data_IF_530685193415
#
_entry.id   IF_530685193415
#
_cell.length_a   1.000
_cell.length_b   1.000
_cell.length_c   1.000
_cell.angle_alpha   90.00
_cell.angle_beta   90.00
_cell.angle_gamma   90.00
#
_symmetry.space_group_name_H-M   'P 1'
#
loop_
_entity.id
_entity.type
_entity.pdbx_description
1 polymer ?
#
# COMPACT_ATOMS: atom_id res chain seq x y z
N UNK A 1 6.00 8.86 35.52
CA UNK A 1 5.83 7.99 33.93
C UNK A 1 4.36 7.89 33.67
N UNK A 2 3.53 8.60 33.07
CA UNK A 2 2.04 8.53 33.19
C UNK A 2 1.89 7.11 32.32
N UNK A 3 1.30 6.23 32.83
CA UNK A 3 0.48 5.01 32.43
C UNK A 3 0.42 4.91 31.42
N UNK A 4 0.72 4.88 29.55
CA UNK A 4 0.14 4.77 28.81
C UNK A 4 -1.21 4.24 29.13
N UNK A 5 -2.26 4.55 28.49
CA UNK A 5 -3.81 3.88 28.42
C UNK A 5 -3.42 2.91 27.29
N UNK A 6 -3.80 1.43 27.40
CA UNK A 6 -4.02 0.67 26.29
C UNK A 6 -4.85 0.51 25.30
N UNK A 7 -5.82 1.61 25.80
CA UNK A 7 -6.84 1.87 24.81
C UNK A 7 -5.91 2.87 23.90
N UNK A 8 -5.17 3.48 24.03
CA UNK A 8 -4.53 4.72 23.09
C UNK A 8 -3.52 3.44 21.89
N UNK A 9 -3.29 2.88 22.79
CA UNK A 9 -2.11 1.79 21.34
C UNK A 9 -3.45 0.91 20.50
N UNK A 10 -4.37 -0.05 21.15
CA UNK A 10 -5.37 -0.35 20.68
C UNK A 10 -6.32 0.17 19.46
N UNK A 11 -6.31 1.81 19.83
CA UNK A 11 -6.79 2.60 18.77
C UNK A 11 -5.73 2.98 18.16
N UNK A 12 -4.61 2.97 18.11
CA UNK A 12 -3.51 3.59 16.60
C UNK A 12 -3.36 2.15 15.95
N UNK A 13 -3.26 0.88 16.50
CA UNK A 13 -3.33 -0.10 15.39
C UNK A 13 -4.72 0.23 14.56
N UNK A 14 -5.92 0.02 15.23
CA UNK A 14 -6.86 -0.04 14.06
C UNK A 14 -7.23 1.11 13.63
N UNK A 15 -6.49 1.92 13.46
CA UNK A 15 -6.24 3.16 12.90
C UNK A 15 -5.15 2.87 11.44
N UNK A 16 -4.26 2.04 12.18
CA UNK A 16 -3.34 1.72 11.16
C UNK A 16 -3.86 0.96 10.22
N UNK A 17 -4.58 -0.46 10.17
CA UNK A 17 -5.42 -1.07 9.53
C UNK A 17 -6.49 -0.05 8.91
N UNK A 18 -7.60 0.73 9.20
CA UNK A 18 -8.19 1.37 8.66
C UNK A 18 -7.56 2.32 7.90
N UNK A 19 -6.58 3.23 7.89
CA UNK A 19 -5.50 3.60 6.97
C UNK A 19 -5.46 2.84 5.69
N UNK A 20 -4.82 1.44 5.93
CA UNK A 20 -4.85 0.68 4.33
C UNK A 20 -5.90 0.25 3.82
N UNK A 21 -7.29 0.77 4.11
CA UNK A 21 -8.51 1.03 3.48
C UNK A 21 -8.69 2.69 2.46
N UNK A 22 -7.77 3.43 2.68
CA UNK A 22 -7.84 4.41 2.09
C UNK A 22 -8.06 4.39 0.28
N UNK A 23 -8.91 5.52 -0.16
CA UNK A 23 -8.91 5.21 -1.64
C UNK A 23 -7.71 5.23 -2.46
N UNK A 24 -6.90 5.96 -1.74
CA UNK A 24 -5.48 5.80 -2.82
C UNK A 24 -4.36 4.72 -2.34
N UNK A 25 -4.45 4.23 -1.04
CA UNK A 25 -4.16 2.81 -1.21
C UNK A 25 -4.50 1.75 -1.86
N UNK A 26 -6.31 1.61 -1.73
CA UNK A 26 -6.78 0.54 -2.53
C UNK A 26 -6.27 0.66 -4.46
N UNK A 27 -6.19 1.71 -4.62
CA UNK A 27 -6.38 2.42 -5.96
C UNK A 27 -4.94 1.79 -6.54
N UNK A 28 -3.64 1.94 -5.63
CA UNK A 28 -2.54 1.32 -5.56
C UNK A 28 -1.94 -0.28 -5.61
N UNK A 29 -2.67 -0.62 -4.61
CA UNK A 29 -2.66 -1.93 -4.70
C UNK A 29 -3.22 -2.69 -5.53
N UNK A 30 -4.21 -2.27 -6.43
CA UNK A 30 -5.12 -2.64 -7.18
C UNK A 30 -4.23 -3.26 -8.33
N UNK A 31 -3.61 -2.08 -8.60
CA UNK A 31 -2.51 -2.19 -10.00
C UNK A 31 -1.43 -3.26 -9.76
N UNK A 32 -0.82 -3.67 -8.39
CA UNK A 32 -0.11 -4.85 -7.93
C UNK A 32 -0.93 -5.94 -8.43
N UNK A 33 -2.04 -6.16 -7.45
CA UNK A 33 -3.03 -7.16 -7.50
C UNK A 33 -3.21 -7.77 -9.09
N UNK A 34 -3.92 -6.54 -10.02
CA UNK A 34 -3.89 -7.18 -11.08
C UNK A 34 -2.98 -8.18 -11.91
N UNK A 35 -1.48 -7.74 -11.62
CA UNK A 35 -0.13 -8.14 -12.17
C UNK A 35 -0.43 -9.26 -11.39
N UNK A 36 -0.63 -10.41 -10.37
CA UNK A 36 -0.42 -11.44 -9.94
C UNK A 36 -1.58 -12.51 -9.87
N UNK A 37 -1.52 -13.45 -10.18
CA UNK A 37 -2.16 -14.59 -10.04
C UNK A 37 -2.33 -15.63 -8.44
N UNK A 38 -2.00 -14.66 -7.84
CA UNK A 38 -1.40 -15.40 -6.00
C UNK A 38 -1.64 -14.82 -5.36
N UNK A 39 -2.40 -14.93 -4.34
CA UNK A 39 -3.07 -14.19 -3.00
C UNK A 39 -1.64 -14.21 -1.97
N UNK A 40 -0.87 -15.34 -1.66
CA UNK A 40 0.86 -15.14 -1.32
C UNK A 40 1.35 -14.22 -1.82
N UNK A 41 1.63 -14.20 -2.94
CA UNK A 41 2.76 -13.01 -3.83
C UNK A 41 1.60 -11.33 -3.60
N UNK A 42 0.60 -11.70 -3.97
CA UNK A 42 -0.05 -10.06 -3.39
C UNK A 42 0.19 -9.66 -2.00
N UNK A 43 -0.13 -10.70 -0.86
CA UNK A 43 -0.09 -10.40 0.11
C UNK A 43 1.71 -10.23 0.55
N UNK A 44 2.66 -10.71 0.35
CA UNK A 44 3.52 -9.68 0.11
C UNK A 44 3.95 -8.46 -0.53
N UNK A 45 3.31 -8.69 -1.39
CA UNK A 45 3.77 -7.22 -2.06
C UNK A 45 2.99 -5.77 -1.15
N UNK A 46 1.95 -6.13 -1.00
CA UNK A 46 1.08 -5.57 0.76
C UNK A 46 2.31 -5.52 1.78
N UNK A 47 2.61 -6.48 2.16
CA UNK A 47 3.94 -6.14 3.49
C UNK A 47 4.67 -5.07 2.96
N UNK A 48 5.38 -5.20 2.01
CA UNK A 48 6.58 -4.91 1.24
C UNK A 48 6.28 -3.19 1.47
N UNK A 49 5.01 -3.13 0.69
CA UNK A 49 4.53 -1.50 0.77
C UNK A 49 4.10 -0.94 1.84
N UNK A 50 3.47 -1.92 2.72
CA UNK A 50 3.23 -1.59 4.19
C UNK A 50 4.54 -0.94 4.86
N UNK A 51 5.44 -1.98 4.81
CA UNK A 51 7.21 -2.04 5.47
C UNK A 51 7.63 -0.32 5.15
N UNK A 52 7.62 -0.18 3.57
CA UNK A 52 8.07 1.28 3.05
C UNK A 52 7.42 2.60 3.60
N UNK A 53 6.02 2.19 3.30
CA UNK A 53 4.89 3.44 3.97
C UNK A 53 5.12 3.49 5.60
N UNK A 54 5.46 2.90 6.41
CA UNK A 54 5.64 2.70 8.00
C UNK A 54 6.59 3.42 8.07
N UNK A 55 8.13 2.94 7.47
CA UNK A 55 9.58 3.60 7.37
C UNK A 55 9.12 4.90 7.04
N UNK A 56 8.84 6.07 5.62
CA UNK A 56 8.56 7.22 5.84
C UNK A 56 7.74 7.77 7.00
N UNK A 57 6.39 7.54 7.30
CA UNK A 57 5.83 7.37 8.51
C UNK A 57 6.80 8.17 9.93
N UNK A 58 7.59 6.74 10.16
CA UNK A 58 8.15 6.65 11.16
C UNK A 58 9.37 7.96 10.77
N UNK A 59 10.03 8.05 10.14
CA UNK A 59 11.12 9.30 9.48
C UNK A 59 10.71 10.68 9.73
N UNK A 60 9.57 10.43 8.97
CA UNK A 60 8.58 11.98 9.22
C UNK A 60 8.68 12.04 10.52
N UNK A 61 7.91 11.40 11.39
CA UNK A 61 7.44 11.54 12.97
C UNK A 61 8.34 11.68 13.92
N UNK A 62 9.64 11.08 13.26
CA UNK A 62 11.00 11.43 14.42
C UNK A 62 11.52 12.61 14.12
N UNK A 63 11.18 13.34 13.12
CA UNK A 63 11.71 14.78 12.98
C UNK A 63 11.00 15.57 13.04
N UNK A 64 9.29 15.67 12.85
CA UNK A 64 8.20 16.25 13.69
C UNK A 64 8.83 16.46 15.29
N UNK A 65 8.33 15.38 15.71
CA UNK A 65 8.68 14.58 17.22
C UNK A 65 9.79 15.57 17.73
N UNK A 66 10.83 15.59 17.15
CA UNK A 66 12.27 16.09 17.71
C UNK A 66 12.48 17.24 17.71
N UNK A 67 12.01 18.08 16.32
CA UNK A 67 12.09 19.46 16.15
C UNK A 67 10.74 20.12 16.41
N UNK A 68 9.61 19.06 16.98
CA UNK A 68 8.36 20.08 17.16
C UNK A 68 7.88 21.25 16.61
N UNK A 69 7.77 20.92 15.24
CA UNK A 69 7.58 21.12 13.74
C UNK A 69 6.29 20.88 13.20
N UNK A 70 5.15 21.63 12.77
CA UNK A 70 4.57 21.68 12.27
C UNK A 70 4.44 21.53 10.20
N UNK A 71 3.85 20.32 9.68
CA UNK A 71 4.40 20.43 8.52
C UNK A 71 3.30 21.82 7.78
N UNK A 72 3.93 22.57 7.16
CA UNK A 72 2.98 23.75 6.26
C UNK A 72 2.08 23.55 5.16
N UNK A 73 0.61 23.46 5.18
CA UNK A 73 -0.32 23.13 4.36
C UNK A 73 0.54 22.95 2.95
N UNK A 74 0.66 24.01 2.59
CA UNK A 74 1.57 24.19 1.09
C UNK A 74 2.60 22.99 0.80
N UNK A 75 2.95 22.34 1.98
CA UNK A 75 4.20 21.22 1.49
C UNK A 75 3.33 19.98 1.53
N UNK A 76 2.50 19.66 2.29
CA UNK A 76 1.21 18.94 2.43
C UNK A 76 0.60 18.71 1.07
N UNK A 77 -0.37 19.50 0.58
CA UNK A 77 -0.71 19.57 -0.66
C UNK A 77 0.23 19.18 -1.54
N UNK A 78 1.69 20.04 -1.61
CA UNK A 78 2.69 19.44 -3.09
C UNK A 78 3.09 17.79 -2.73
N UNK A 79 3.00 17.10 -1.50
CA UNK A 79 3.29 15.79 -1.34
C UNK A 79 2.23 14.97 -1.92
N UNK A 80 1.13 15.49 -1.70
CA UNK A 80 -0.62 14.89 -2.06
C UNK A 80 -0.34 14.89 -3.53
N UNK A 81 0.04 15.90 -4.02
CA UNK A 81 0.10 16.02 -5.62
C UNK A 81 1.13 14.85 -6.23
N UNK A 82 2.62 14.97 -5.87
CA UNK A 82 3.32 13.95 -5.86
C UNK A 82 2.75 12.59 -5.77
N UNK A 83 1.45 12.05 -5.19
CA UNK A 83 1.01 10.70 -4.64
C UNK A 83 0.18 10.31 -6.13
N UNK A 84 -0.30 11.33 -6.26
CA UNK A 84 -1.35 11.44 -7.08
C UNK A 84 -0.95 11.28 -8.48
N UNK A 85 0.26 11.65 -8.71
CA UNK A 85 0.87 11.79 -10.21
C UNK A 85 1.51 10.44 -10.06
N UNK A 86 2.02 9.82 -9.23
CA UNK A 86 2.67 8.40 -8.76
C UNK A 86 1.92 7.28 -9.10
N UNK A 87 0.17 7.53 -8.54
CA UNK A 87 -1.12 6.62 -8.89
C UNK A 87 -1.32 7.01 -10.46
N UNK A 88 -1.26 8.12 -11.19
CA UNK A 88 -1.49 7.54 -12.66
C UNK A 88 -0.69 6.84 -13.21
N UNK A 89 0.84 7.59 -12.74
CA UNK A 89 1.96 6.50 -13.87
C UNK A 89 1.50 5.09 -13.33
N UNK A 90 1.10 4.85 -12.03
CA UNK A 90 1.27 3.10 -11.75
C UNK A 90 0.01 2.69 -12.77
N UNK A 91 -1.27 3.75 -12.67
CA UNK A 91 -2.42 2.79 -13.63
C UNK A 91 -2.24 3.15 -14.81
N UNK A 92 -1.89 3.65 -15.65
CA UNK A 92 -1.19 3.92 -16.91
C UNK A 92 -0.41 3.19 -17.34
N UNK A 93 0.64 2.86 -16.73
CA UNK A 93 1.51 1.53 -16.99
C UNK A 93 0.99 0.24 -16.22
N UNK A 94 0.08 -0.44 -15.74
CA UNK A 94 -0.66 -0.98 -15.44
C UNK A 94 -1.83 -1.27 -16.72
N UNK A 95 -2.26 -0.50 -17.16
CA UNK A 95 -3.22 -0.72 -18.75
C UNK A 95 -2.68 -0.90 -19.70
N UNK A 96 -1.05 -0.14 -20.34
CA UNK A 96 -0.22 -0.65 -21.06
C UNK A 96 0.48 -2.02 -21.40
N UNK A 97 0.69 -2.49 -19.47
CA UNK A 97 0.92 -3.83 -19.80
C UNK A 97 0.21 -4.85 -20.12
N UNK A 98 -1.77 -4.27 -19.94
CA UNK A 98 -2.50 -5.34 -19.66
C UNK A 98 -2.71 -5.53 -21.58
N UNK A 99 -2.51 -4.12 -22.36
CA UNK A 99 -2.57 -4.46 -23.31
C UNK A 99 -1.49 -4.76 -24.64
N UNK A 100 -0.34 -4.96 -23.70
CA UNK A 100 0.76 -5.57 -24.57
C UNK A 100 0.80 -7.25 -24.26
N UNK A 101 0.27 -7.40 -23.19
CA UNK A 101 -0.12 -8.85 -22.97
C UNK A 101 -0.94 -9.72 -23.65
N UNK A 102 -1.95 -8.86 -24.58
CA UNK A 102 -3.22 -9.25 -25.28
C UNK A 102 -3.97 -9.70 -24.39
N UNK A 103 -4.41 -9.69 -22.76
CA UNK A 103 -5.26 -10.33 -22.66
C UNK A 103 -6.40 -9.95 -23.33
N UNK A 104 -6.99 -11.19 -23.56
CA UNK A 104 -8.63 -10.71 -24.31
C UNK A 104 -9.39 -12.14 -24.19
N UNK A 105 -10.74 -11.58 -24.06
CA UNK A 105 -11.91 -12.58 -24.12
C UNK A 105 -11.89 -13.78 -24.83
N UNK A 106 -11.49 -14.89 -24.47
CA UNK A 106 -11.84 -16.35 -25.53
C UNK A 106 -13.08 -16.92 -25.04
N UNK A 107 -13.99 -16.92 -25.62
CA UNK A 107 -15.03 -18.13 -25.51
C UNK A 107 -14.63 -19.10 -26.45
N UNK A 108 -14.24 -20.84 -25.67
CA UNK A 108 -13.79 -21.63 -26.27
C UNK A 108 -15.04 -22.67 -26.26
N UNK A 109 -15.19 -23.54 -27.01
CA UNK A 109 -16.12 -24.65 -26.39
C UNK A 109 -15.14 -25.96 -27.17
N UNK A 110 -14.98 -26.92 -25.47
CA UNK A 110 -14.61 -28.06 -25.51
C UNK A 110 -14.97 -29.12 -25.17
N UNK A 111 -15.65 -30.02 -26.85
CA UNK A 111 -17.17 -30.90 -26.44
C UNK A 111 -18.63 -29.82 -26.17
N UNK A 112 -19.29 -30.16 -24.73
CA UNK A 112 -20.50 -29.87 -24.99
C UNK A 112 -20.33 -28.75 -23.36
N UNK A 113 -19.35 -28.15 -22.74
CA UNK A 113 -19.11 -27.32 -22.11
C UNK A 113 -18.48 -25.53 -22.63
N UNK A 114 -19.08 -24.61 -22.29
CA UNK A 114 -18.88 -23.40 -22.16
C UNK A 114 -18.51 -23.21 -21.68
N UNK A 115 -17.93 -22.16 -21.69
CA UNK A 115 -16.74 -21.51 -20.26
C UNK A 115 -15.91 -20.09 -20.75
N UNK A 116 -15.67 -19.11 -20.06
CA UNK A 116 -15.33 -18.13 -20.14
C UNK A 116 -14.02 -18.16 -19.37
N UNK A 117 -12.60 -17.74 -19.50
CA UNK A 117 -11.64 -17.82 -19.00
C UNK A 117 -10.23 -16.53 -19.32
N UNK A 118 -10.03 -16.29 -18.58
CA UNK A 118 -9.20 -15.55 -18.93
C UNK A 118 -7.49 -15.99 -19.19
N UNK A 119 -6.56 -16.02 -19.88
CA UNK A 119 -4.98 -16.33 -20.13
C UNK A 119 -4.74 -15.37 -20.82
N UNK A 120 -2.99 -15.56 -20.66
CA UNK A 120 -2.10 -14.73 -21.66
C UNK A 120 -1.20 -15.49 -22.51
N UNK A 121 -0.68 -15.79 -23.44
CA UNK A 121 -0.13 -16.67 -24.46
C UNK A 121 1.25 -15.98 -24.03
N UNK A 122 2.07 -16.09 -22.82
CA UNK A 122 3.17 -15.85 -22.24
C UNK A 122 3.80 -17.14 -22.86
N UNK A 123 4.06 -17.08 -23.71
CA UNK A 123 5.47 -18.53 -23.93
C UNK A 123 6.79 -17.61 -24.08
N UNK A 124 7.12 -17.09 -23.34
CA UNK A 124 8.86 -17.08 -22.69
C UNK A 124 8.78 -17.19 -21.45
N UNK A 125 10.19 -18.27 -21.56
CA UNK A 125 11.15 -18.70 -20.76
C UNK A 125 11.95 -17.45 -20.04
N UNK A 126 11.87 -16.58 -19.50
CA UNK A 126 12.63 -15.95 -18.60
C UNK A 126 12.99 -15.82 -17.07
N UNK A 127 13.79 -16.85 -16.41
CA UNK A 127 13.74 -17.03 -15.02
C UNK A 127 14.47 -15.79 -15.09
N UNK A 128 14.05 -14.43 -15.24
CA UNK A 128 14.62 -12.95 -14.59
C UNK A 128 14.18 -12.63 -13.20
N UNK A 129 15.06 -12.98 -12.47
CA UNK A 129 14.97 -12.61 -10.95
C UNK A 129 13.42 -11.77 -10.00
N UNK A 130 13.06 -12.61 -9.52
CA UNK A 130 11.89 -12.33 -8.85
C UNK A 130 11.21 -11.12 -8.17
N UNK A 131 12.55 -10.75 -7.35
CA UNK A 131 12.59 -10.14 -6.10
C UNK A 131 12.76 -8.43 -6.64
N UNK A 132 12.42 -7.92 -7.90
CA UNK A 132 12.78 -6.72 -8.62
C UNK A 132 11.23 -6.33 -8.05
N UNK A 133 9.82 -6.95 -7.84
CA UNK A 133 8.22 -6.39 -7.75
C UNK A 133 7.91 -5.95 -6.41
N UNK A 134 9.03 -6.61 -5.11
CA UNK A 134 8.80 -6.04 -4.04
C UNK A 134 9.97 -5.24 -3.50
N UNK A 135 11.22 -4.91 -4.09
CA UNK A 135 11.74 -3.36 -4.43
C UNK A 135 10.61 -2.46 -4.70
N UNK A 136 9.98 -2.87 -5.50
CA UNK A 136 9.31 -1.43 -6.33
C UNK A 136 8.02 -0.96 -5.25
N UNK A 137 7.46 -2.28 -4.96
CA UNK A 137 6.20 -2.32 -4.09
C UNK A 137 6.83 -1.32 -2.41
N UNK A 138 7.89 -1.85 -2.33
CA UNK A 138 8.20 -0.87 -0.76
C UNK A 138 8.58 0.51 -1.47
N UNK A 139 9.94 0.85 -2.41
CA UNK A 139 9.51 2.33 -2.79
C UNK A 139 8.41 2.70 -3.33
N UNK A 140 7.40 2.25 -3.92
CA UNK A 140 5.97 2.83 -4.10
C UNK A 140 5.39 3.38 -2.35
N UNK A 141 5.30 2.51 -1.33
CA UNK A 141 5.24 2.67 -0.06
C UNK A 141 5.45 3.39 0.59
N UNK A 142 7.36 3.83 -0.04
CA UNK A 142 7.86 4.65 1.56
C UNK A 142 7.56 6.62 0.39
N UNK A 143 7.90 5.92 -0.93
CA UNK A 143 7.06 7.66 -1.25
C UNK A 143 5.31 7.74 -1.38
N UNK A 144 4.68 7.17 -0.85
CA UNK A 144 3.09 6.95 -0.29
C UNK A 144 3.00 7.75 1.02
N UNK A 145 3.83 7.14 1.65
CA UNK A 145 4.18 7.16 2.91
C UNK A 145 4.42 8.95 3.44
N UNK A 146 5.48 9.41 2.15
CA UNK A 146 5.82 10.95 2.63
C UNK A 146 4.82 11.50 2.40
N UNK A 147 3.61 11.37 1.70
CA UNK A 147 2.93 12.50 1.42
C UNK A 147 1.23 12.02 2.32
N UNK A 148 0.99 10.80 2.42
CA UNK A 148 -0.08 10.49 3.30
C UNK A 148 0.14 11.11 4.75
N UNK A 149 1.57 11.40 5.27
CA UNK A 149 1.37 11.27 6.52
C UNK A 149 1.38 12.58 7.17
N UNK A 150 0.82 13.56 6.66
CA UNK A 150 0.92 15.50 7.18
C UNK A 150 -0.64 15.11 7.91
N UNK A 151 -1.75 14.50 7.68
CA UNK A 151 -3.00 14.51 8.31
C UNK A 151 -3.23 13.84 9.48
N UNK A 152 -2.53 12.64 9.68
CA UNK A 152 -2.30 11.43 10.85
C UNK A 152 -1.39 12.13 11.89
N UNK A 153 -0.30 12.51 11.45
CA UNK A 153 1.09 13.05 12.28
C UNK A 153 0.52 14.16 13.29
N UNK A 154 -0.14 15.29 12.06
CA UNK A 154 -0.62 16.39 12.91
C UNK A 154 -1.96 16.40 14.43
N UNK A 155 -2.35 14.83 13.78
CA UNK A 155 -3.60 14.15 14.27
C UNK A 155 -2.81 14.14 16.08
N UNK A 156 -1.90 12.94 16.14
CA UNK A 156 -1.12 12.43 16.95
C UNK A 156 -0.43 13.40 17.55
N UNK A 157 0.28 14.26 16.75
CA UNK A 157 1.02 15.16 16.97
C UNK A 157 0.81 16.44 18.26
N UNK A 158 -0.51 16.56 17.99
CA UNK A 158 -1.92 17.63 18.85
C UNK A 158 -1.89 16.77 20.51
N UNK A 159 -2.25 15.61 20.03
CA UNK A 159 -2.66 14.80 21.03
C UNK A 159 -1.29 14.59 21.87
N UNK A 160 -0.57 14.24 21.47
CA UNK A 160 0.73 13.41 22.66
C UNK A 160 1.85 14.81 22.74
N UNK A 161 1.76 14.86 24.26
CA UNK A 161 3.00 15.72 24.98
C UNK A 161 4.18 15.24 24.84
N UNK A 162 4.29 13.78 25.31
CA UNK A 162 5.20 13.36 25.15
C UNK A 162 6.20 12.67 23.50
N UNK A 163 7.24 12.66 23.70
CA UNK A 163 8.31 12.24 22.59
C UNK A 163 7.72 10.66 22.51
N UNK A 164 8.55 9.99 23.57
CA UNK A 164 8.27 8.63 23.67
C UNK A 164 6.43 8.19 23.23
N UNK A 165 6.07 8.48 23.64
CA UNK A 165 4.37 8.30 23.62
C UNK A 165 4.09 8.42 21.99
N UNK A 166 4.49 9.52 21.41
CA UNK A 166 3.74 9.51 20.08
C UNK A 166 4.88 8.40 18.93
N UNK A 167 6.43 8.23 19.56
CA UNK A 167 7.20 7.59 18.83
C UNK A 167 6.56 5.56 18.90
N UNK A 168 6.05 5.09 20.10
CA UNK A 168 5.43 4.40 20.23
C UNK A 168 4.09 4.01 19.26
N UNK A 169 3.36 5.29 19.90
CA UNK A 169 1.78 5.69 18.70
C UNK A 169 2.10 4.88 16.92
N UNK A 170 3.14 6.30 16.14
CA UNK A 170 3.56 5.66 15.04
C UNK A 170 3.97 4.11 14.98
N UNK A 171 5.17 3.69 15.89
CA UNK A 171 5.02 2.35 15.65
C UNK A 171 4.12 1.52 15.40
N UNK A 172 3.36 1.64 16.23
CA UNK A 172 1.49 0.42 16.39
C UNK A 172 1.05 0.89 15.31
N UNK A 173 0.74 2.34 15.10
CA UNK A 173 -0.33 2.41 13.80
C UNK A 173 0.68 2.40 12.59
N UNK A 174 1.87 2.28 12.38
CA UNK A 174 2.58 1.26 11.27
C UNK A 174 2.58 0.11 10.98
N UNK A 175 2.41 -0.74 12.30
CA UNK A 175 2.46 -2.03 12.29
C UNK A 175 0.93 -2.38 11.63
N UNK A 176 -0.21 -1.38 12.21
CA UNK A 176 -1.58 -1.75 11.43
C UNK A 176 -1.34 -1.47 9.86
N UNK A 177 -1.01 -0.44 9.88
CA UNK A 177 -0.90 -0.43 8.50
C UNK A 177 -0.06 -1.36 7.58
N UNK A 178 0.83 -2.13 8.03
CA UNK A 178 1.19 -2.90 7.27
C UNK A 178 0.49 -4.21 7.31
N UNK A 179 -0.56 -4.55 8.49
CA UNK A 179 -1.59 -5.93 8.36
C UNK A 179 -2.36 -5.24 7.54
N UNK A 180 -3.06 -3.86 7.91
CA UNK A 180 -4.00 -3.73 6.62
C UNK A 180 -3.97 -3.79 5.03
N UNK A 181 -2.48 -3.08 4.76
CA UNK A 181 -1.92 -3.49 3.32
C UNK A 181 -2.20 -4.93 3.09
N UNK A 182 -1.89 -6.21 3.86
CA UNK A 182 -1.54 -7.33 3.75
C UNK A 182 -2.85 -8.36 3.42
N UNK A 183 -4.12 -7.27 4.26
CA UNK A 183 -5.05 -7.54 4.17
C UNK A 183 -5.78 -7.49 2.56
N UNK A 184 -5.75 -5.98 2.16
CA UNK A 184 -6.22 -5.52 1.35
C UNK A 184 -5.76 -6.00 0.05
N UNK A 185 -4.30 -6.67 -0.38
CA UNK A 185 -3.40 -6.74 -1.05
C UNK A 185 -4.31 -8.37 -1.65
N UNK A 186 -4.68 -9.13 0.08
CA UNK A 186 -5.17 -10.18 -0.30
C UNK A 186 -6.48 -10.26 -0.85
N UNK A 187 -7.09 -9.74 -0.16
CA UNK A 187 -8.75 -9.28 -0.73
C UNK A 187 -9.45 -9.08 -2.02
N UNK A 188 -8.28 -8.08 -2.71
CA UNK A 188 -8.13 -7.73 -4.39
C UNK A 188 -7.84 -8.58 -4.81
N UNK A 189 -6.68 -9.42 -4.56
CA UNK A 189 -6.22 -10.28 -5.29
C UNK A 189 -7.40 -11.65 -5.68
N UNK A 190 -8.42 -11.76 -4.42
CA UNK A 190 -9.02 -12.83 -4.89
C UNK A 190 -9.64 -13.15 -6.19
N UNK A 191 -10.47 -12.29 -6.98
CA UNK A 191 -11.14 -11.87 -8.10
C UNK A 191 -10.49 -12.93 -9.10
N UNK A 192 -8.74 -12.55 -9.21
CA UNK A 192 -7.97 -12.49 -10.18
C UNK A 192 -7.15 -14.21 -9.83
N UNK A 193 -7.63 -15.00 -8.74
CA UNK A 193 -7.16 -16.03 -8.43
C UNK A 193 -7.86 -17.24 -8.80
N UNK A 194 -9.69 -17.04 -8.53
CA UNK A 194 -10.51 -17.69 -8.77
C UNK A 194 -10.86 -18.09 -10.47
N UNK A 195 -10.39 -17.22 -11.54
CA UNK A 195 -10.65 -17.09 -12.12
C UNK A 195 -9.66 -17.51 -13.05
#
# INVERSE_FOLDING_TARGET
MEMMPFSLLGFGFLLGVKHAFDADHVAAVSTFAAKNNSIKKSSLLGMFWGFGHSIALLLIGLVILSLKITIPENISLSLEIIVGVMLVILGVNTILTANKNKIHFHKHSHGQERHIHFHSHKATKNHAHEHLPFYQSMFVGLVHGLAGSAALTLLVLAAVKSFWIGLIYILIFGIGSIAGMMAVSSIISLPFTLI
#
